data_IF_946282410940
#
_entry.id   IF_946282410940
#
_cell.length_a   1.000
_cell.length_b   1.000
_cell.length_c   1.000
_cell.angle_alpha   90.00
_cell.angle_beta   90.00
_cell.angle_gamma   90.00
#
_symmetry.space_group_name_H-M   'P 1'
#
loop_
_entity.id
_entity.type
_entity.pdbx_description
1 polymer ?
#
# COMPACT_ATOMS: atom_id res chain seq x y z
N UNK A 1 3.03 1.30 -5.32
CA UNK A 1 2.58 1.16 -4.10
C UNK A 1 1.00 1.04 -4.43
N UNK A 2 -0.04 0.26 -4.57
CA UNK A 2 -0.98 0.33 -4.56
C UNK A 2 -1.82 -0.69 -3.26
N UNK A 3 -3.16 -0.09 -2.52
CA UNK A 3 -4.06 -1.31 -1.67
C UNK A 3 -4.41 -1.58 -2.37
N UNK A 4 -5.32 -2.60 -1.80
CA UNK A 4 -6.23 -3.45 -2.54
C UNK A 4 -7.50 -2.63 -2.11
N UNK A 5 -8.70 -2.67 -3.00
CA UNK A 5 -9.91 -2.08 -2.83
C UNK A 5 -10.89 -2.69 -1.91
N UNK A 6 -10.61 -3.94 -1.20
CA UNK A 6 -11.03 -4.41 -0.28
C UNK A 6 -10.56 -4.74 0.92
N UNK A 7 -10.81 -4.74 2.57
CA UNK A 7 -10.10 -4.87 3.08
C UNK A 7 -11.22 -6.55 4.05
N UNK A 8 -10.45 -6.67 4.86
CA UNK A 8 -11.14 -8.14 5.84
C UNK A 8 -10.95 -8.13 7.10
N UNK A 9 -11.98 -8.25 7.94
CA UNK A 9 -12.52 -8.39 9.15
C UNK A 9 -11.81 -9.42 10.19
N UNK A 10 -11.93 -9.45 11.66
CA UNK A 10 -11.05 -10.46 12.64
C UNK A 10 -12.14 -11.73 12.20
N UNK A 11 -13.57 -11.92 12.15
CA UNK A 11 -13.95 -13.27 11.36
C UNK A 11 -13.42 -13.83 10.32
N UNK A 12 -12.59 -12.61 8.97
CA UNK A 12 -12.58 -13.54 8.12
C UNK A 12 -13.59 -12.83 6.94
N UNK A 13 -14.80 -11.37 6.65
CA UNK A 13 -15.29 -11.20 6.63
C UNK A 13 -15.10 -9.98 5.46
N UNK A 14 -15.08 -10.69 4.23
CA UNK A 14 -14.66 -9.19 2.93
C UNK A 14 -15.42 -7.87 2.91
N UNK A 15 -15.18 -6.98 3.04
CA UNK A 15 -15.63 -5.68 2.79
C UNK A 15 -15.32 -4.80 1.68
N UNK A 16 -15.95 -3.88 0.82
CA UNK A 16 -15.65 -3.30 -0.48
C UNK A 16 -15.17 -2.01 0.29
N UNK A 17 -13.92 -1.09 0.08
CA UNK A 17 -13.66 0.52 0.51
C UNK A 17 -14.53 0.98 0.23
N UNK A 18 -15.41 2.13 0.81
CA UNK A 18 -16.39 2.70 0.39
C UNK A 18 -15.97 3.94 0.48
N UNK A 19 -14.95 4.73 0.41
CA UNK A 19 -15.04 6.09 0.45
C UNK A 19 -13.92 6.19 -0.75
N UNK A 20 -13.66 7.76 -0.94
CA UNK A 20 -12.41 8.03 -1.70
C UNK A 20 -11.31 8.28 -1.62
N UNK A 21 -10.57 7.42 -2.23
CA UNK A 21 -9.00 6.76 -1.77
C UNK A 21 -7.87 7.57 -1.85
N UNK A 22 -8.40 8.86 -2.29
CA UNK A 22 -7.69 9.92 -3.01
C UNK A 22 -6.41 11.02 -2.35
N UNK A 23 -6.50 10.74 -0.74
CA UNK A 23 -5.89 11.83 -0.07
C UNK A 23 -4.14 11.44 0.46
N UNK A 24 -3.34 11.63 -0.48
CA UNK A 24 -1.62 11.81 -0.18
C UNK A 24 -1.29 13.26 0.78
N UNK A 25 -1.65 12.83 2.25
CA UNK A 25 -1.25 13.20 3.43
C UNK A 25 0.69 13.42 2.88
N UNK A 26 0.71 14.16 3.16
CA UNK A 26 2.39 14.92 3.03
C UNK A 26 2.91 15.35 4.44
N UNK A 27 3.38 14.66 5.18
CA UNK A 27 3.94 15.21 6.35
C UNK A 27 5.38 15.25 6.21
N UNK A 28 5.49 16.65 6.62
CA UNK A 28 6.80 16.80 6.82
C UNK A 28 7.33 17.19 8.09
N UNK A 29 8.13 15.83 8.17
CA UNK A 29 9.24 15.79 9.52
C UNK A 29 10.64 16.29 9.12
N UNK A 30 10.98 16.88 10.13
CA UNK A 30 12.57 17.68 10.11
C UNK A 30 13.72 17.09 8.94
N UNK A 31 13.70 15.72 8.72
CA UNK A 31 14.93 14.87 7.77
C UNK A 31 13.82 14.22 7.01
N UNK A 32 13.06 13.77 7.06
CA UNK A 32 12.49 12.92 5.81
C UNK A 32 11.05 13.59 5.37
N UNK A 33 11.09 13.05 3.50
CA UNK A 33 9.28 13.26 3.26
C UNK A 33 8.92 11.96 3.47
N UNK A 34 7.67 11.98 4.26
CA UNK A 34 7.01 10.54 4.16
C UNK A 34 5.97 10.42 3.33
N UNK A 35 6.05 9.78 2.09
CA UNK A 35 4.32 9.42 1.12
C UNK A 35 3.44 8.54 2.11
N UNK A 36 2.64 9.10 3.02
CA UNK A 36 1.45 8.58 3.81
C UNK A 36 0.39 7.85 2.88
N UNK A 37 -0.15 7.00 3.22
CA UNK A 37 -1.56 6.57 2.21
C UNK A 37 -2.57 7.02 3.34
N UNK A 38 -3.15 7.69 3.56
CA UNK A 38 -3.78 7.59 4.40
C UNK A 38 -5.34 6.74 4.02
N UNK A 39 -6.21 5.75 4.81
CA UNK A 39 -6.79 4.81 3.92
C UNK A 39 -7.78 5.12 5.33
N UNK A 40 -9.01 5.20 4.89
CA UNK A 40 -10.65 5.44 5.37
C UNK A 40 -11.12 4.07 4.99
N UNK A 41 -11.56 3.50 5.87
CA UNK A 41 -12.30 1.85 5.68
C UNK A 41 -14.00 2.25 5.57
N UNK A 42 -14.40 3.37 5.86
CA UNK A 42 -15.63 3.56 5.98
C UNK A 42 -16.24 4.08 7.15
N UNK A 43 -17.60 4.65 7.50
CA UNK A 43 -17.93 4.88 8.67
C UNK A 43 -18.77 3.13 9.30
N UNK A 44 -18.87 2.68 8.39
CA UNK A 44 -19.68 1.51 8.98
C UNK A 44 -18.58 0.67 9.18
N UNK A 45 -17.46 0.65 9.35
CA UNK A 45 -15.90 -0.34 10.03
C UNK A 45 -15.59 -0.46 11.05
N UNK A 46 -16.42 0.83 12.01
CA UNK A 46 -16.29 0.92 13.37
C UNK A 46 -17.70 -0.44 14.09
N UNK A 47 -18.17 -0.94 13.54
CA UNK A 47 -19.41 -1.68 13.86
C UNK A 47 -18.90 -3.25 13.21
N UNK A 48 -17.61 -3.60 12.37
CA UNK A 48 -17.18 -4.67 12.11
C UNK A 48 -16.01 -4.91 13.23
N UNK A 49 -16.07 -6.43 13.40
CA UNK A 49 -14.80 -6.77 14.31
C UNK A 49 -13.68 -6.69 14.51
N UNK A 50 -12.76 -5.77 15.08
CA UNK A 50 -11.42 -5.73 14.50
C UNK A 50 -10.64 -6.62 15.16
N UNK A 51 -9.53 -6.88 14.02
CA UNK A 51 -8.60 -6.02 13.60
C UNK A 51 -9.30 -5.95 11.84
N UNK A 52 -9.07 -4.43 11.06
CA UNK A 52 -9.12 -4.36 10.13
C UNK A 52 -8.25 -5.04 9.55
N UNK A 53 -8.47 -5.76 8.39
CA UNK A 53 -6.58 -5.76 7.32
C UNK A 53 -7.02 -5.59 6.09
N UNK A 54 -6.17 -4.84 5.37
CA UNK A 54 -5.92 -4.75 3.45
C UNK A 54 -4.92 -5.32 3.26
N UNK A 55 -5.02 -5.62 2.26
CA UNK A 55 -3.70 -5.89 1.46
C UNK A 55 -3.15 -4.60 0.82
N UNK A 56 -1.79 -4.87 0.61
CA UNK A 56 -0.53 -4.12 -0.29
C UNK A 56 -0.36 -4.60 -1.22
N UNK A 57 -0.59 -4.12 -2.24
CA UNK A 57 0.12 -4.62 -3.79
C UNK A 57 1.23 -4.03 -3.50
N UNK A 58 2.14 -4.94 -3.46
CA UNK A 58 3.83 -3.93 -3.80
C UNK A 58 3.84 -4.93 -5.19
N UNK A 59 3.89 -3.52 -6.19
CA UNK A 59 4.93 -4.19 -7.65
C UNK A 59 6.28 -4.45 -7.22
N UNK A 60 6.79 -5.72 -7.07
CA UNK A 60 8.27 -6.43 -7.23
C UNK A 60 8.41 -6.13 -8.57
N UNK A 61 8.83 -5.17 -8.85
CA UNK A 61 9.74 -5.27 -10.18
C UNK A 61 11.48 -5.59 -10.12
N UNK A 62 11.45 -7.03 -10.37
CA UNK A 62 12.67 -7.19 -10.17
C UNK A 62 13.61 -6.64 -10.84
N UNK A 63 14.72 -6.12 -10.96
CA UNK A 63 15.61 -5.56 -11.59
C UNK A 63 16.60 -7.40 -11.76
N UNK A 64 16.44 -7.43 -12.86
CA UNK A 64 16.90 -8.68 -13.41
C UNK A 64 18.42 -8.18 -13.69
N UNK A 65 19.02 -8.53 -12.86
CA UNK A 65 20.21 -8.47 -12.71
C UNK A 65 20.80 -9.28 -13.98
N UNK A 66 20.46 -8.71 -15.42
CA UNK A 66 21.24 -9.62 -15.91
C UNK A 66 22.30 -8.14 -16.95
N UNK A 67 22.90 -6.93 -15.98
CA UNK A 67 24.08 -6.25 -16.77
C UNK A 67 25.15 -7.05 -16.71
N UNK A 68 25.35 -8.02 -17.80
CA UNK A 68 26.91 -8.35 -18.27
C UNK A 68 27.75 -7.42 -18.82
N UNK A 69 28.19 -6.55 -17.82
CA UNK A 69 29.77 -5.62 -18.79
C UNK A 69 30.79 -6.68 -19.21
N UNK A 70 30.27 -6.95 -20.48
CA UNK A 70 31.84 -7.48 -21.48
C UNK A 70 32.91 -6.14 -21.63
N UNK A 71 33.38 -5.94 -20.76
CA UNK A 71 34.81 -5.40 -21.24
C UNK A 71 35.83 -5.82 -22.04
N UNK A 72 35.46 -5.45 -23.11
CA UNK A 72 36.73 -5.70 -24.23
C UNK A 72 38.32 -4.99 -23.83
N UNK A 73 39.14 -5.19 -23.65
CA UNK A 73 40.50 -4.92 -23.48
C UNK A 73 41.03 -4.50 -25.74
N UNK A 74 41.69 -3.88 -26.01
CA UNK A 74 42.21 -3.47 -26.81
C UNK A 74 43.44 -3.54 -26.53
#
# INVERSE_FOLDING_TARGET
MALADSFTDAKGAVHPISGDNDYSSRTTSDESIMEGYAVSFGEKALDYPQPLTIAIERYWNPILESQTLELHSK
#
